data_IF_648200874272
#
_entry.id   IF_648200874272
#
_cell.length_a   1.000
_cell.length_b   1.000
_cell.length_c   1.000
_cell.angle_alpha   90.00
_cell.angle_beta   90.00
_cell.angle_gamma   90.00
#
_symmetry.space_group_name_H-M   'P 1'
#
loop_
_entity.id
_entity.type
_entity.pdbx_description
1 polymer ?
#
# COMPACT_ATOMS: atom_id res chain seq x y z
N UNK A 1 -37.96 -36.27 15.45
CA UNK A 1 -37.10 -35.85 16.07
C UNK A 1 -36.58 -34.73 14.87
N UNK A 2 -36.80 -32.84 15.22
CA UNK A 2 -36.06 -32.30 14.74
C UNK A 2 -35.21 -31.76 15.43
N UNK A 3 -33.72 -31.58 14.35
CA UNK A 3 -33.06 -31.05 14.67
C UNK A 3 -32.63 -29.60 14.89
N UNK A 4 -32.57 -29.35 16.11
CA UNK A 4 -32.41 -28.02 16.00
C UNK A 4 -31.79 -26.66 15.83
N UNK A 5 -30.79 -27.28 15.18
CA UNK A 5 -30.00 -26.39 14.60
C UNK A 5 -29.89 -26.31 13.12
N UNK A 6 -30.34 -27.75 12.51
CA UNK A 6 -30.82 -27.13 10.82
C UNK A 6 -32.40 -26.56 10.60
N UNK A 7 -32.41 -25.28 10.03
CA UNK A 7 -33.57 -24.53 9.97
C UNK A 7 -34.65 -25.39 9.42
N UNK A 8 -34.57 -26.39 8.55
CA UNK A 8 -35.26 -27.02 7.63
C UNK A 8 -35.36 -28.59 8.21
N UNK A 9 -37.26 -29.03 8.37
CA UNK A 9 -37.85 -30.01 8.81
C UNK A 9 -37.33 -31.47 7.55
N UNK A 10 -36.64 -30.80 6.80
CA UNK A 10 -36.21 -32.56 5.53
C UNK A 10 -34.90 -32.15 5.56
N UNK A 11 -33.76 -32.95 5.59
CA UNK A 11 -32.92 -33.33 4.95
C UNK A 11 -32.08 -33.39 3.35
N UNK A 12 -33.38 -33.49 2.91
CA UNK A 12 -33.07 -33.30 1.16
C UNK A 12 -33.32 -31.79 0.99
N UNK A 13 -33.56 -30.77 1.57
CA UNK A 13 -34.15 -29.49 1.19
C UNK A 13 -32.66 -28.90 2.09
N UNK A 14 -32.39 -29.50 2.80
CA UNK A 14 -30.33 -29.25 3.18
C UNK A 14 -29.45 -29.77 2.30
N UNK A 15 -29.66 -30.77 1.40
CA UNK A 15 -28.48 -31.02 0.42
C UNK A 15 -28.89 -30.44 -0.66
N UNK A 16 -29.93 -30.17 -1.22
CA UNK A 16 -30.01 -29.11 -2.09
C UNK A 16 -29.57 -27.56 -1.53
N UNK A 17 -30.10 -26.93 -0.83
CA UNK A 17 -29.26 -25.65 -0.54
C UNK A 17 -27.89 -25.52 0.13
N UNK A 18 -27.38 -26.69 0.65
CA UNK A 18 -26.30 -26.48 0.85
C UNK A 18 -25.10 -26.98 0.50
N UNK A 19 -24.94 -28.12 -0.49
CA UNK A 19 -24.02 -29.49 -0.99
C UNK A 19 -24.08 -28.71 -2.56
N UNK A 20 -25.48 -27.96 -3.06
CA UNK A 20 -25.09 -27.22 -4.16
C UNK A 20 -24.22 -26.00 -4.74
N UNK A 21 -24.21 -25.94 -3.48
CA UNK A 21 -22.55 -24.13 -3.18
C UNK A 21 -21.59 -25.00 -3.52
N UNK A 22 -20.77 -24.15 -4.89
CA UNK A 22 -19.73 -24.33 -5.52
C UNK A 22 -18.74 -23.56 -4.71
N UNK A 23 -18.08 -24.25 -3.33
CA UNK A 23 -16.79 -23.44 -2.46
C UNK A 23 -16.12 -22.95 -3.56
N UNK A 24 -16.08 -21.72 -4.40
CA UNK A 24 -14.77 -21.21 -5.47
C UNK A 24 -13.74 -20.95 -4.43
N UNK A 25 -13.35 -20.62 -2.94
CA UNK A 25 -12.79 -20.19 -1.65
C UNK A 25 -11.59 -21.87 -1.99
N UNK A 26 -10.33 -21.18 -2.10
CA UNK A 26 -9.21 -21.87 -1.15
C UNK A 26 -8.97 -22.27 0.29
N UNK A 27 -9.89 -22.86 0.59
CA UNK A 27 -10.26 -23.51 2.05
C UNK A 27 -9.05 -23.22 2.80
N UNK A 28 -8.14 -24.23 2.30
CA UNK A 28 -6.33 -23.91 2.93
C UNK A 28 -5.70 -22.78 3.28
N UNK A 29 -6.13 -22.12 2.04
CA UNK A 29 -5.99 -20.25 1.80
C UNK A 29 -6.26 -19.87 3.39
N UNK A 30 -7.67 -19.79 3.20
CA UNK A 30 -7.94 -19.88 4.61
C UNK A 30 -7.48 -19.78 6.18
N UNK A 31 -7.76 -21.48 5.93
CA UNK A 31 -7.19 -22.12 7.57
C UNK A 31 -5.64 -21.78 7.81
N UNK A 32 -4.64 -21.50 6.66
CA UNK A 32 -3.32 -20.75 6.84
C UNK A 32 -3.40 -19.64 7.58
N UNK A 33 -4.86 -18.91 6.60
CA UNK A 33 -4.64 -17.06 7.27
C UNK A 33 -5.08 -17.53 8.76
N UNK A 34 -5.65 -18.16 8.90
CA UNK A 34 -6.08 -17.80 10.52
C UNK A 34 -5.16 -18.80 11.04
N UNK A 35 -4.44 -19.58 11.01
CA UNK A 35 -2.85 -20.14 11.84
C UNK A 35 -2.17 -19.01 12.12
N UNK A 36 -1.59 -18.23 10.72
CA UNK A 36 -0.82 -17.60 10.63
C UNK A 36 -1.28 -16.30 11.80
N UNK A 37 -2.82 -15.74 12.30
CA UNK A 37 -3.26 -14.85 13.40
C UNK A 37 -3.50 -15.09 14.72
N UNK A 38 -3.51 -16.64 14.86
CA UNK A 38 -3.47 -17.49 16.21
C UNK A 38 -1.88 -17.05 16.62
N UNK A 39 -0.96 -17.32 16.18
CA UNK A 39 0.41 -17.24 16.11
C UNK A 39 1.02 -16.02 16.15
N UNK A 40 0.61 -14.92 15.10
CA UNK A 40 0.79 -13.91 15.85
C UNK A 40 0.30 -13.22 17.25
N UNK A 41 -0.73 -13.56 17.40
CA UNK A 41 -1.51 -12.95 18.69
C UNK A 41 -0.61 -13.71 19.77
N UNK A 42 -0.39 -14.79 19.93
CA UNK A 42 0.08 -15.91 20.90
C UNK A 42 1.67 -14.89 20.57
N UNK A 43 2.53 -15.00 19.69
CA UNK A 43 3.37 -13.88 20.15
C UNK A 43 3.28 -13.04 20.30
N UNK A 44 2.64 -12.31 20.49
CA UNK A 44 2.34 -10.81 20.84
C UNK A 44 2.26 -10.97 22.27
N UNK A 45 1.07 -12.08 22.88
CA UNK A 45 1.09 -11.87 24.54
C UNK A 45 1.95 -12.47 24.97
N UNK A 46 3.23 -13.45 24.29
CA UNK A 46 4.16 -13.53 25.17
C UNK A 46 4.90 -12.88 25.38
N UNK A 47 5.47 -11.77 24.05
CA UNK A 47 5.88 -11.09 24.50
C UNK A 47 5.86 -9.38 25.81
N UNK A 48 4.08 -9.47 25.06
CA UNK A 48 3.47 -8.56 26.01
C UNK A 48 3.67 -8.81 27.98
N UNK A 49 3.85 -10.10 27.84
CA UNK A 49 4.15 -10.53 29.40
C UNK A 49 5.25 -10.94 30.11
N UNK A 50 6.33 -11.14 29.08
CA UNK A 50 7.53 -11.76 29.45
C UNK A 50 8.82 -10.28 29.33
N UNK A 51 8.05 -9.08 28.51
CA UNK A 51 9.45 -8.14 28.06
C UNK A 51 9.37 -7.34 29.39
N UNK A 52 8.27 -7.22 30.16
CA UNK A 52 8.24 -6.16 31.44
C UNK A 52 9.15 -6.96 32.53
N UNK A 53 8.92 -8.41 32.47
CA UNK A 53 9.82 -9.16 33.72
C UNK A 53 11.44 -8.76 32.90
N UNK A 54 11.84 -9.92 31.48
CA UNK A 54 12.84 -8.83 31.78
C UNK A 54 13.52 -7.83 31.67
N UNK A 55 12.79 -6.92 31.22
CA UNK A 55 13.21 -5.37 31.29
C UNK A 55 13.42 -4.65 33.03
N UNK A 56 13.28 -5.61 34.01
CA UNK A 56 13.02 -5.33 35.42
C UNK A 56 14.06 -6.16 35.81
N UNK A 57 14.28 -7.50 35.26
CA UNK A 57 15.40 -7.99 35.39
C UNK A 57 16.73 -7.60 35.12
N UNK A 58 17.00 -6.73 33.80
CA UNK A 58 17.79 -6.18 33.24
C UNK A 58 18.51 -4.67 33.96
N UNK A 59 16.99 -3.88 34.47
CA UNK A 59 17.09 -2.97 35.36
C UNK A 59 18.11 -3.09 36.74
N UNK A 60 17.58 -4.25 37.28
CA UNK A 60 17.93 -5.06 38.55
C UNK A 60 19.63 -5.18 38.54
N UNK A 61 19.84 -6.11 37.13
CA UNK A 61 20.96 -6.16 36.88
C UNK A 61 22.38 -5.58 36.42
N UNK A 62 21.74 -4.09 36.80
CA UNK A 62 22.36 -2.77 35.92
C UNK A 62 23.12 -3.05 34.82
N UNK A 63 22.37 -3.38 34.14
CA UNK A 63 22.52 -3.51 32.51
C UNK A 63 22.08 -2.49 31.80
N UNK A 64 22.98 -1.58 31.43
CA UNK A 64 22.51 -0.29 30.41
C UNK A 64 21.62 -0.84 29.41
N UNK A 65 20.32 -0.43 29.21
CA UNK A 65 19.90 -0.91 28.24
C UNK A 65 20.33 -0.01 26.92
N UNK A 66 20.45 -0.64 26.01
CA UNK A 66 21.56 -0.47 25.11
C UNK A 66 20.69 -0.28 23.58
N UNK A 67 19.44 -0.74 23.95
CA UNK A 67 18.34 -0.28 22.98
C UNK A 67 17.78 0.70 22.95
N UNK A 68 18.82 2.07 22.53
CA UNK A 68 18.25 2.79 21.59
C UNK A 68 18.92 1.81 20.24
N UNK A 69 17.86 1.36 19.99
CA UNK A 69 18.37 0.79 18.41
C UNK A 69 18.41 1.93 17.41
N UNK A 70 19.80 2.54 17.65
CA UNK A 70 20.05 3.33 16.21
C UNK A 70 19.37 2.76 15.18
N UNK A 71 18.63 3.31 14.41
CA UNK A 71 18.17 2.54 13.69
C UNK A 71 19.15 2.55 12.64
N UNK A 72 19.88 1.66 11.85
CA UNK A 72 21.10 1.93 11.13
C UNK A 72 20.53 2.05 9.26
N UNK A 73 19.81 3.28 9.29
CA UNK A 73 19.23 3.78 8.23
C UNK A 73 20.56 4.72 8.04
N UNK A 74 20.87 4.59 7.02
CA UNK A 74 22.10 5.63 6.57
C UNK A 74 22.03 6.96 6.71
N UNK A 75 22.17 7.88 8.10
CA UNK A 75 21.85 9.05 8.02
C UNK A 75 22.79 10.07 6.95
N UNK A 76 21.54 10.47 6.17
CA UNK A 76 22.48 11.51 5.83
C UNK A 76 23.38 12.52 6.19
N UNK A 77 24.22 12.83 5.51
CA UNK A 77 25.42 13.76 6.15
C UNK A 77 25.02 14.94 7.03
N UNK A 78 23.29 15.43 6.80
CA UNK A 78 22.84 16.64 7.24
C UNK A 78 22.18 16.43 8.43
N UNK A 79 21.51 15.11 8.87
CA UNK A 79 21.04 14.33 9.59
C UNK A 79 21.78 14.13 10.90
N UNK A 80 23.02 13.57 10.17
CA UNK A 80 24.25 13.30 11.08
C UNK A 80 24.73 14.72 11.95
N UNK A 81 25.18 15.73 10.99
CA UNK A 81 25.45 16.46 11.67
C UNK A 81 24.60 17.45 12.65
N UNK A 82 23.40 17.32 12.09
CA UNK A 82 21.96 17.84 13.03
C UNK A 82 22.21 16.80 14.06
N UNK A 83 22.59 15.78 14.65
CA UNK A 83 22.18 14.59 15.41
C UNK A 83 23.20 14.95 16.39
N UNK A 84 24.83 15.02 15.86
CA UNK A 84 26.06 15.41 16.52
C UNK A 84 25.65 16.21 17.36
N UNK A 85 24.98 17.70 16.89
CA UNK A 85 25.10 18.92 17.44
C UNK A 85 23.89 18.80 18.76
N UNK A 86 23.06 18.55 18.34
CA UNK A 86 21.72 18.63 19.78
C UNK A 86 22.07 17.18 20.30
N UNK A 87 22.41 16.26 20.26
CA UNK A 87 23.01 15.50 21.05
C UNK A 87 24.63 15.46 21.74
N UNK A 88 25.35 16.52 21.32
CA UNK A 88 26.21 16.97 22.18
C UNK A 88 26.50 16.73 24.02
N UNK A 89 26.95 16.66 24.45
CA UNK A 89 26.97 16.51 25.95
C UNK A 89 27.14 18.26 26.42
N UNK A 90 26.89 18.89 27.60
CA UNK A 90 26.52 19.81 28.28
C UNK A 90 27.80 20.64 28.26
N UNK A 91 28.47 22.34 28.12
CA UNK A 91 29.66 23.01 28.42
C UNK A 91 29.86 22.62 29.71
N UNK A 92 31.38 22.34 30.51
CA UNK A 92 31.82 22.71 31.46
C UNK A 92 31.40 23.55 31.96
N UNK A 93 31.69 24.51 31.14
CA UNK A 93 31.68 26.14 31.74
C UNK A 93 30.63 26.79 30.99
N UNK A 94 30.10 28.32 31.27
CA UNK A 94 28.97 28.92 30.56
C UNK A 94 29.69 28.95 28.83
N UNK A 95 30.70 29.71 28.68
CA UNK A 95 31.13 29.96 27.38
C UNK A 95 30.91 28.75 26.61
N UNK A 96 31.53 27.52 27.18
CA UNK A 96 31.45 26.43 26.43
C UNK A 96 30.37 25.94 26.29
N UNK A 97 28.81 25.81 26.91
CA UNK A 97 27.58 25.60 27.03
C UNK A 97 26.53 26.88 25.90
N UNK A 98 27.38 28.06 25.83
CA UNK A 98 26.99 29.45 24.85
C UNK A 98 27.12 28.48 23.61
N UNK A 99 28.51 27.86 23.26
CA UNK A 99 28.85 27.56 22.04
C UNK A 99 27.91 26.53 21.65
N UNK A 100 27.51 25.79 22.34
CA UNK A 100 27.17 24.23 22.16
C UNK A 100 25.69 24.57 21.86
N UNK A 101 24.57 25.34 22.35
CA UNK A 101 23.78 25.74 22.31
C UNK A 101 24.12 26.47 20.61
N UNK A 102 24.81 27.63 20.57
CA UNK A 102 25.13 28.23 19.13
C UNK A 102 25.03 27.47 18.08
N UNK A 103 25.69 26.15 17.94
CA UNK A 103 26.43 25.26 17.09
C UNK A 103 25.00 24.30 16.98
N UNK A 104 24.35 23.72 17.77
CA UNK A 104 22.94 23.70 17.53
C UNK A 104 22.05 24.44 17.00
N UNK A 105 21.89 25.42 16.80
CA UNK A 105 20.77 26.36 16.48
C UNK A 105 21.32 26.05 15.01
N UNK A 106 22.55 26.61 14.88
CA UNK A 106 23.03 26.51 13.58
C UNK A 106 22.95 25.72 12.84
N UNK A 107 22.88 24.00 13.59
CA UNK A 107 22.15 23.10 12.65
C UNK A 107 21.22 22.97 12.60
N UNK A 108 20.08 22.77 13.25
CA UNK A 108 18.75 23.27 13.44
C UNK A 108 18.63 23.93 12.31
N UNK A 109 19.04 25.43 12.00
CA UNK A 109 18.83 25.86 10.81
C UNK A 109 19.45 25.51 9.19
N UNK A 110 20.21 25.12 9.06
CA UNK A 110 21.06 24.36 8.16
C UNK A 110 20.04 23.34 7.58
N UNK A 111 19.87 22.73 8.87
CA UNK A 111 19.30 21.29 8.24
C UNK A 111 17.37 21.44 8.25
N UNK A 112 16.96 22.34 8.12
CA UNK A 112 16.02 23.08 7.27
C UNK A 112 15.82 23.29 6.32
N UNK A 113 16.46 23.72 5.78
CA UNK A 113 16.57 23.32 4.17
C UNK A 113 16.85 22.35 3.29
N UNK A 114 17.12 20.92 4.19
CA UNK A 114 17.54 19.93 3.59
C UNK A 114 16.04 18.86 3.25
N UNK A 115 16.01 18.89 1.72
CA UNK A 115 14.94 18.02 1.61
C UNK A 115 15.05 15.98 1.64
N UNK A 116 14.63 15.88 2.96
CA UNK A 116 14.38 14.89 3.56
C UNK A 116 13.52 13.49 2.92
N UNK A 117 14.06 12.83 1.96
CA UNK A 117 13.58 11.83 0.83
C UNK A 117 12.35 11.96 0.34
N UNK A 118 12.57 11.92 -0.73
CA UNK A 118 11.35 12.26 -1.58
C UNK A 118 10.72 10.60 -1.40
N UNK A 119 9.41 10.81 -1.47
CA UNK A 119 8.97 9.54 -1.80
C UNK A 119 9.98 8.46 -2.79
N UNK A 120 9.75 7.08 -2.42
CA UNK A 120 10.81 5.93 -2.84
C UNK A 120 10.72 6.11 -4.24
N UNK A 121 10.79 6.72 -5.48
CA UNK A 121 10.59 6.46 -6.60
C UNK A 121 11.76 5.00 -6.48
N UNK A 122 11.12 3.98 -6.16
CA UNK A 122 11.55 2.72 -6.89
C UNK A 122 12.49 2.70 -8.16
N UNK A 123 14.01 3.25 -7.71
CA UNK A 123 14.44 3.05 -9.40
C UNK A 123 14.13 1.60 -9.77
N UNK A 124 12.99 1.94 -10.65
CA UNK A 124 12.97 0.93 -11.58
C UNK A 124 13.75 0.51 -12.88
N UNK A 125 15.42 -0.32 -12.26
CA UNK A 125 16.41 -0.46 -13.11
C UNK A 125 15.21 -1.08 -14.69
N UNK A 126 15.34 -0.17 -15.31
CA UNK A 126 15.24 -0.49 -16.62
C UNK A 126 16.20 -2.11 -17.08
N UNK A 127 15.68 -3.37 -16.88
CA UNK A 127 16.01 -4.20 -17.42
C UNK A 127 14.51 -4.28 -18.96
N UNK A 128 14.68 -3.71 -19.72
CA UNK A 128 13.95 -3.83 -20.87
C UNK A 128 14.12 -5.27 -21.43
N UNK A 129 14.14 -6.46 -20.92
CA UNK A 129 14.53 -7.52 -21.84
C UNK A 129 12.92 -7.87 -22.65
N UNK A 130 12.79 -7.11 -23.48
CA UNK A 130 11.53 -7.45 -24.57
C UNK A 130 12.43 -8.41 -25.42
N UNK A 131 11.94 -9.80 -25.22
CA UNK A 131 12.24 -10.35 -26.91
C UNK A 131 11.51 -10.13 -27.47
N UNK A 132 11.58 -9.83 -28.80
CA UNK A 132 11.13 -9.09 -29.36
C UNK A 132 10.27 -10.99 -30.30
N UNK A 133 9.29 -10.82 -31.27
CA UNK A 133 9.30 -12.21 -32.36
C UNK A 133 8.67 -10.63 -33.53
N UNK A 134 9.51 -11.21 -34.89
CA UNK A 134 9.11 -10.51 -35.93
C UNK A 134 7.45 -10.68 -36.65
N UNK A 135 7.44 -9.36 -37.09
CA UNK A 135 5.97 -9.66 -38.03
C UNK A 135 5.02 -8.39 -38.21
N UNK A 136 5.99 -7.04 -38.65
CA UNK A 136 4.92 -6.35 -38.68
C UNK A 136 3.65 -6.43 -39.58
N UNK A 137 2.45 -6.73 -39.72
CA UNK A 137 1.28 -6.51 -40.65
C UNK A 137 -0.01 -6.51 -39.39
N UNK A 138 -0.14 -7.60 -38.32
CA UNK A 138 -1.28 -7.43 -37.85
C UNK A 138 -1.94 -6.53 -35.91
N UNK A 139 -1.04 -5.25 -36.49
CA UNK A 139 -0.51 -4.73 -34.66
C UNK A 139 -2.15 -3.62 -34.94
N UNK A 140 -2.50 -3.01 -35.86
CA UNK A 140 -4.04 -2.12 -36.02
C UNK A 140 -5.14 -3.08 -35.21
N UNK A 141 -5.37 -4.23 -35.67
CA UNK A 141 -6.19 -4.82 -35.15
C UNK A 141 -6.89 -5.47 -33.47
N UNK A 142 -5.16 -5.94 -33.31
CA UNK A 142 -5.30 -6.10 -32.19
C UNK A 142 -5.51 -5.24 -30.51
N UNK A 143 -5.25 -3.88 -31.35
CA UNK A 143 -5.47 -2.49 -30.45
C UNK A 143 -6.16 -1.95 -30.17
N UNK A 144 -7.30 -2.50 -31.23
CA UNK A 144 -8.69 -1.52 -31.20
C UNK A 144 -9.56 -2.97 -30.33
N UNK A 145 -9.30 -4.15 -30.66
CA UNK A 145 -9.76 -5.52 -30.04
C UNK A 145 -9.40 -5.34 -28.38
N UNK A 146 -8.35 -5.09 -28.15
CA UNK A 146 -8.09 -4.57 -26.85
C UNK A 146 -8.52 -4.08 -25.92
N UNK A 147 -8.37 -2.32 -26.92
CA UNK A 147 -9.72 -1.06 -26.08
C UNK A 147 -10.61 -1.61 -25.50
N UNK A 148 -11.06 -2.27 -26.62
CA UNK A 148 -12.91 -2.55 -26.53
C UNK A 148 -13.02 -3.66 -25.50
N UNK A 149 -11.97 -4.74 -25.25
CA UNK A 149 -11.89 -5.68 -23.96
C UNK A 149 -11.68 -4.60 -22.80
N UNK A 150 -10.56 -4.02 -22.66
CA UNK A 150 -10.50 -3.24 -21.02
C UNK A 150 -11.73 -2.37 -20.67
N UNK A 151 -12.53 -1.53 -21.90
CA UNK A 151 -13.74 -0.85 -21.87
C UNK A 151 -14.69 -1.98 -21.32
N UNK A 152 -15.04 -2.99 -21.87
CA UNK A 152 -15.66 -4.07 -21.20
C UNK A 152 -15.29 -4.70 -20.00
N UNK A 153 -14.45 -4.99 -19.03
CA UNK A 153 -13.52 -5.28 -18.10
C UNK A 153 -14.15 -4.20 -16.63
N UNK A 154 -13.93 -2.99 -17.05
CA UNK A 154 -14.19 -1.97 -16.15
C UNK A 154 -15.76 -1.85 -15.79
N UNK A 155 -16.23 -2.00 -16.77
CA UNK A 155 -17.75 -1.56 -16.31
C UNK A 155 -18.47 -3.38 -16.14
N UNK A 156 -17.83 -4.66 -16.46
CA UNK A 156 -18.34 -6.06 -15.83
C UNK A 156 -17.62 -6.11 -14.45
N UNK A 157 -16.27 -5.84 -14.14
CA UNK A 157 -15.98 -6.05 -13.24
C UNK A 157 -15.61 -5.50 -12.05
N UNK A 158 -16.29 -6.18 -10.72
CA UNK A 158 -16.66 -5.81 -9.28
C UNK A 158 -15.42 -4.85 -8.80
N UNK A 159 -14.16 -5.49 -9.21
CA UNK A 159 -12.73 -5.16 -9.02
C UNK A 159 -11.75 -5.05 -10.13
N UNK A 160 -11.91 -3.88 -10.92
CA UNK A 160 -10.98 -3.98 -12.02
C UNK A 160 -9.60 -3.63 -11.85
N UNK A 161 -8.94 -4.01 -13.03
CA UNK A 161 -8.00 -3.95 -12.75
C UNK A 161 -6.78 -3.00 -13.70
N UNK A 162 -7.50 -2.02 -14.11
CA UNK A 162 -7.31 -1.21 -15.68
C UNK A 162 -7.95 0.17 -14.89
N UNK A 163 -7.12 1.18 -15.18
CA UNK A 163 -7.48 2.53 -14.61
C UNK A 163 -8.37 3.09 -15.65
N UNK A 164 -10.04 3.20 -15.43
CA UNK A 164 -10.66 4.13 -16.42
C UNK A 164 -10.71 5.19 -16.86
N UNK A 165 -9.72 5.96 -16.14
CA UNK A 165 -9.25 7.42 -16.48
C UNK A 165 -8.04 7.74 -17.43
N UNK A 166 -7.49 6.17 -17.25
CA UNK A 166 -6.25 6.41 -18.19
C UNK A 166 -6.76 5.85 -19.45
N UNK A 167 -7.34 4.62 -19.24
CA UNK A 167 -8.48 3.81 -20.73
C UNK A 167 -9.50 5.19 -21.47
N UNK A 168 -10.37 6.22 -20.63
CA UNK A 168 -10.78 7.38 -21.36
C UNK A 168 -9.70 8.26 -21.85
N UNK A 169 -8.50 8.50 -21.61
CA UNK A 169 -7.54 9.89 -22.81
C UNK A 169 -7.11 9.38 -23.72
N UNK A 170 -7.77 9.57 -24.82
CA UNK A 170 -7.00 9.26 -26.29
C UNK A 170 -5.83 10.13 -26.56
N UNK A 171 -5.43 10.78 -25.78
CA UNK A 171 -3.96 11.04 -26.14
C UNK A 171 -2.69 10.32 -25.72
N UNK A 172 -3.01 9.24 -24.94
CA UNK A 172 -2.14 8.15 -24.06
C UNK A 172 -2.04 7.21 -25.72
N UNK A 173 -0.40 6.78 -25.52
CA UNK A 173 -0.16 5.54 -26.17
C UNK A 173 -1.01 4.20 -25.81
N UNK A 174 -1.36 3.50 -26.66
CA UNK A 174 -2.49 2.28 -25.79
C UNK A 174 -2.10 1.12 -25.22
N UNK A 175 -0.81 1.25 -24.91
CA UNK A 175 0.07 0.45 -23.97
C UNK A 175 -0.27 1.14 -22.37
N UNK A 176 -0.18 2.03 -22.31
CA UNK A 176 -0.49 2.75 -21.10
C UNK A 176 -2.51 2.94 -20.89
N UNK A 177 -3.15 3.33 -21.51
CA UNK A 177 -4.75 3.58 -21.88
C UNK A 177 -5.41 1.94 -20.77
N UNK A 178 -4.25 0.63 -21.64
CA UNK A 178 -4.98 -0.21 -21.32
C UNK A 178 -3.81 -1.18 -20.12
N UNK A 179 -3.20 -0.46 -19.46
CA UNK A 179 -2.18 -0.93 -18.30
C UNK A 179 -3.15 -1.57 -17.43
N UNK A 180 -2.59 -2.69 -17.37
CA UNK A 180 -3.23 -3.87 -16.31
C UNK A 180 -2.47 -4.02 -15.09
N UNK A 181 -3.24 -3.48 -13.78
CA UNK A 181 -2.48 -3.53 -12.47
C UNK A 181 -2.47 -4.72 -11.82
N UNK A 182 -1.21 -4.86 -11.35
CA UNK A 182 -1.23 -6.33 -10.13
C UNK A 182 -1.79 -7.00 -9.42
N UNK A 183 -2.70 -5.43 -8.85
CA UNK A 183 -3.91 -5.84 -7.63
C UNK A 183 -4.94 -4.48 -7.95
N UNK A 184 -6.14 -4.52 -7.89
CA UNK A 184 -7.04 -3.87 -7.75
C UNK A 184 -6.70 -2.81 -6.52
N UNK A 185 -5.73 -3.18 -5.79
CA UNK A 185 -5.51 -2.31 -4.66
C UNK A 185 -4.53 -1.66 -5.10
N UNK A 186 -3.52 -1.70 -5.91
CA UNK A 186 -2.37 -0.79 -6.97
C UNK A 186 -3.15 0.11 -7.81
N UNK A 187 -4.49 -0.56 -8.35
CA UNK A 187 -5.31 0.53 -9.46
C UNK A 187 -5.98 1.64 -8.26
N UNK A 188 -6.09 1.42 -7.09
CA UNK A 188 -7.16 2.26 -6.66
C UNK A 188 -5.66 3.29 -5.73
N UNK A 189 -4.54 2.87 -5.58
CA UNK A 189 -3.48 4.09 -4.93
C UNK A 189 -2.69 4.90 -6.32
N UNK A 190 -3.08 4.21 -7.82
CA UNK A 190 -2.79 5.07 -8.80
C UNK A 190 -3.76 5.95 -9.11
N UNK A 191 -5.35 5.46 -9.04
CA UNK A 191 -6.08 6.66 -8.83
C UNK A 191 -6.34 7.79 -8.13
N UNK A 192 -5.74 7.19 -6.92
CA UNK A 192 -5.99 8.48 -5.43
C UNK A 192 -4.59 9.38 -5.82
N UNK A 193 -3.19 8.87 -6.72
CA UNK A 193 -2.37 10.34 -6.87
C UNK A 193 -2.27 10.36 -7.98
N UNK A 194 -2.99 9.96 -8.93
CA UNK A 194 -2.83 10.75 -10.64
C UNK A 194 -3.58 11.41 -11.14
N UNK A 195 -5.15 10.93 -10.46
CA UNK A 195 -6.21 10.70 -11.26
C UNK A 195 -7.71 11.99 -10.31
N UNK A 196 -7.36 11.71 -8.38
CA UNK A 196 -7.76 12.47 -8.01
C UNK A 196 -8.73 13.84 -7.35
N UNK A 197 -7.34 14.87 -8.71
CA UNK A 197 -7.85 16.14 -9.20
C UNK A 197 -8.33 16.36 -10.73
N UNK A 198 -8.65 15.10 -11.36
CA UNK A 198 -9.09 15.18 -12.74
C UNK A 198 -11.00 14.82 -12.82
N UNK A 199 -11.31 15.69 -11.79
CA UNK A 199 -12.83 15.38 -11.33
C UNK A 199 -13.57 15.34 -12.75
N UNK A 200 -13.36 14.44 -13.91
CA UNK A 200 -13.82 14.32 -15.37
C UNK A 200 -13.66 12.61 -15.86
N UNK A 201 -14.99 12.61 -16.01
CA UNK A 201 -14.86 11.27 -16.80
C UNK A 201 -14.82 11.26 -18.22
N UNK A 202 -13.58 10.91 -18.90
CA UNK A 202 -13.88 11.10 -20.76
C UNK A 202 -14.74 9.42 -20.78
N UNK A 203 -14.66 8.45 -20.30
CA UNK A 203 -15.63 7.37 -20.89
C UNK A 203 -17.55 7.55 -20.35
N UNK A 204 -17.52 7.77 -19.61
CA UNK A 204 -18.90 8.33 -19.27
C UNK A 204 -19.69 9.81 -19.47
N UNK A 205 -18.04 10.00 -19.85
CA UNK A 205 -18.94 11.86 -19.93
C UNK A 205 -19.36 12.94 -19.17
N UNK A 206 -18.71 12.43 -18.02
CA UNK A 206 -19.52 13.53 -16.86
C UNK A 206 -17.99 14.32 -15.91
N UNK A 207 -18.59 15.43 -16.18
CA UNK A 207 -18.15 16.58 -14.72
C UNK A 207 -18.27 16.11 -13.60
N UNK A 208 -17.86 16.68 -12.80
CA UNK A 208 -17.90 16.53 -11.29
C UNK A 208 -17.17 17.15 -10.59
N UNK A 209 -17.75 18.26 -9.38
CA UNK A 209 -17.57 19.24 -8.91
C UNK A 209 -17.09 19.33 -7.59
N UNK A 210 -17.24 18.07 -7.22
CA UNK A 210 -16.49 17.89 -5.72
C UNK A 210 -15.55 16.29 -5.94
N UNK A 211 -14.83 16.45 -5.54
CA UNK A 211 -13.68 14.78 -5.06
C UNK A 211 -14.77 13.96 -3.89
N UNK A 212 -15.51 14.31 -3.87
CA UNK A 212 -16.62 13.29 -2.90
C UNK A 212 -17.32 12.41 -3.97
N UNK A 213 -17.93 12.98 -4.73
CA UNK A 213 -18.90 13.05 -5.76
C UNK A 213 -17.36 11.88 -7.07
N UNK A 214 -16.56 12.32 -7.30
CA UNK A 214 -15.83 11.53 -8.34
C UNK A 214 -15.46 10.76 -7.55
N UNK A 215 -15.10 10.48 -6.28
CA UNK A 215 -14.74 8.79 -5.73
C UNK A 215 -15.89 7.94 -5.60
N UNK A 216 -16.75 8.27 -5.29
CA UNK A 216 -18.03 7.95 -5.81
C UNK A 216 -18.28 7.14 -6.95
N UNK A 217 -18.76 8.30 -7.88
CA UNK A 217 -18.71 7.90 -9.38
C UNK A 217 -17.80 6.86 -9.43
N UNK A 218 -16.49 6.91 -9.06
CA UNK A 218 -15.40 5.90 -9.57
C UNK A 218 -15.64 4.77 -9.07
N UNK A 219 -16.15 4.40 -7.72
CA UNK A 219 -16.41 3.27 -7.22
C UNK A 219 -18.16 2.52 -7.66
N UNK A 220 -18.93 3.18 -7.91
CA UNK A 220 -20.28 2.83 -8.16
C UNK A 220 -20.29 2.37 -9.83
N UNK A 221 -19.60 2.95 -10.35
CA UNK A 221 -19.49 2.77 -12.13
C UNK A 221 -18.41 2.23 -12.26
N UNK A 222 -17.68 2.05 -12.25
CA UNK A 222 -16.13 1.53 -12.37
C UNK A 222 -15.56 0.93 -11.51
N UNK A 223 -15.87 0.40 -10.66
CA UNK A 223 -15.58 -0.59 -9.07
C UNK A 223 -14.20 -0.58 -8.12
N UNK A 224 -13.61 1.02 -8.59
CA UNK A 224 -12.41 1.58 -8.40
C UNK A 224 -12.28 2.01 -6.99
N UNK A 225 -12.36 1.03 -6.02
CA UNK A 225 -12.38 1.46 -4.42
C UNK A 225 -11.29 2.78 -4.22
N UNK A 226 -11.54 4.14 -3.61
CA UNK A 226 -11.12 4.53 -3.70
C UNK A 226 -11.25 5.23 -1.98
#
# INVERSE_FOLDING_TARGET
>A
MQNLIITHSDIRTFVKHYLSQRITVDTQAVERQFQRRALREEIKKRWEYEQPLRDVEQQIAGIEIKDVVQPQFAMLPAQKKLADAIMAPPGVTLEAEIRRRNRAIQAVTEYCGVEEGGMHAVRLQRSSGCITPPGKSKYVDLSAQALEAAKVSVYKETRPRICFVCLGKENLPTDVRIHLFYTSGDLSKHFKNKHLGIMRCDLCQVNLDDKMHWQRHAHEVHGTVS
#
